data_IF_019212040645
#
_entry.id   IF_019212040645
#
_cell.length_a   1.000
_cell.length_b   1.000
_cell.length_c   1.000
_cell.angle_alpha   90.00
_cell.angle_beta   90.00
_cell.angle_gamma   90.00
#
_symmetry.space_group_name_H-M   'P 1'
#
loop_
_entity.id
_entity.type
_entity.pdbx_description
1 polymer ?
#
# COMPACT_ATOMS: atom_id res chain seq x y z
N UNK A 1 28.20 -23.90 27.43
CA UNK A 1 26.95 -24.03 26.61
C UNK A 1 25.85 -23.44 27.58
N UNK A 2 24.89 -22.00 26.33
CA UNK A 2 23.99 -21.79 27.06
C UNK A 2 23.16 -22.89 27.18
N UNK A 3 22.02 -23.33 28.57
CA UNK A 3 21.28 -24.25 28.39
C UNK A 3 19.61 -23.74 27.76
N UNK A 4 19.24 -24.66 26.33
CA UNK A 4 18.49 -23.84 25.93
C UNK A 4 17.00 -23.94 26.79
N UNK A 5 16.38 -23.39 27.01
CA UNK A 5 15.50 -22.93 27.82
C UNK A 5 14.39 -23.05 26.77
N UNK A 6 13.59 -24.74 26.91
CA UNK A 6 12.94 -24.78 25.82
C UNK A 6 11.39 -24.22 25.80
N UNK A 7 11.09 -23.46 27.02
CA UNK A 7 9.65 -23.14 27.09
C UNK A 7 9.69 -21.61 26.08
N UNK A 8 10.84 -20.78 26.71
CA UNK A 8 11.04 -19.65 26.08
C UNK A 8 11.33 -19.82 24.26
N UNK A 9 11.24 -20.91 23.89
CA UNK A 9 11.32 -20.96 22.22
C UNK A 9 9.52 -21.34 22.27
N UNK A 10 9.32 -22.51 22.98
CA UNK A 10 8.08 -23.14 22.47
C UNK A 10 6.67 -21.94 22.84
N UNK A 11 7.13 -20.90 23.65
CA UNK A 11 5.82 -19.57 23.95
C UNK A 11 6.16 -18.84 22.45
N UNK A 12 7.39 -18.35 21.85
CA UNK A 12 7.95 -17.54 20.62
C UNK A 12 7.08 -18.18 19.27
N UNK A 13 7.04 -19.53 19.28
CA UNK A 13 6.62 -20.70 18.43
C UNK A 13 5.23 -20.81 18.34
N UNK A 14 4.45 -20.69 19.40
CA UNK A 14 3.19 -20.47 19.58
C UNK A 14 2.71 -19.28 19.31
N UNK A 15 3.05 -17.86 19.79
CA UNK A 15 2.74 -16.60 19.24
C UNK A 15 3.00 -16.59 17.62
N UNK A 16 3.98 -16.96 17.19
CA UNK A 16 4.20 -16.88 15.55
C UNK A 16 2.71 -17.65 15.15
N UNK A 17 2.58 -19.03 15.55
CA UNK A 17 1.59 -19.66 14.81
C UNK A 17 0.46 -18.44 15.56
N UNK A 18 -0.44 -18.53 16.28
CA UNK A 18 -1.20 -17.59 16.31
C UNK A 18 -1.07 -16.30 15.54
N UNK A 19 -0.32 -15.39 15.50
CA UNK A 19 -0.52 -14.04 15.02
C UNK A 19 -0.58 -14.49 13.20
N UNK A 20 -0.02 -15.56 12.98
CA UNK A 20 0.13 -15.93 11.21
C UNK A 20 -1.44 -16.88 11.19
N UNK A 21 -1.76 -17.52 11.99
CA UNK A 21 -2.76 -18.45 11.83
C UNK A 21 -4.53 -16.84 12.29
N UNK A 22 -3.81 -15.99 12.90
CA UNK A 22 -4.98 -15.43 13.02
C UNK A 22 -5.36 -14.43 11.54
N UNK A 23 -3.99 -13.71 11.24
CA UNK A 23 -3.82 -13.35 10.15
C UNK A 23 -4.63 -13.74 8.88
N UNK A 24 -4.25 -15.19 8.32
CA UNK A 24 -4.88 -16.08 7.32
C UNK A 24 -5.91 -16.21 7.30
N UNK A 25 -6.78 -16.54 8.67
CA UNK A 25 -8.29 -16.92 9.10
C UNK A 25 -8.79 -15.40 8.49
N UNK A 26 -8.69 -14.15 9.07
CA UNK A 26 -9.20 -13.03 8.77
C UNK A 26 -8.96 -12.70 6.96
N UNK A 27 -7.95 -12.94 6.28
CA UNK A 27 -7.40 -12.74 4.94
C UNK A 27 -8.56 -13.89 4.37
N UNK A 28 -8.92 -14.76 4.61
CA UNK A 28 -9.80 -15.78 4.51
C UNK A 28 -11.50 -15.58 4.42
N UNK A 29 -11.23 -14.86 5.57
CA UNK A 29 -12.74 -14.12 5.98
C UNK A 29 -13.30 -13.40 4.96
N UNK A 30 -11.78 -12.53 4.54
CA UNK A 30 -12.09 -11.16 3.95
C UNK A 30 -12.25 -11.30 2.19
N UNK A 31 -12.02 -12.52 1.73
CA UNK A 31 -11.69 -12.54 0.64
C UNK A 31 -13.24 -13.54 0.51
N UNK A 32 -13.92 -14.59 0.90
CA UNK A 32 -15.19 -14.59 0.88
C UNK A 32 -16.41 -13.61 0.89
N UNK A 33 -15.66 -12.51 1.68
CA UNK A 33 -16.58 -11.57 1.93
C UNK A 33 -16.60 -10.32 0.56
N UNK A 34 -15.22 -10.56 0.15
CA UNK A 34 -14.64 -10.06 -1.83
C UNK A 34 -15.73 -10.27 -2.71
N UNK A 35 -15.81 -12.09 -2.55
CA UNK A 35 -16.87 -13.01 -3.34
C UNK A 35 -18.15 -12.83 -3.67
N UNK A 36 -18.33 -12.24 -2.00
CA UNK A 36 -20.28 -11.77 -2.02
C UNK A 36 -20.08 -10.45 -2.60
N UNK A 37 -19.33 -9.34 -1.99
CA UNK A 37 -19.67 -7.91 -2.29
C UNK A 37 -19.22 -7.78 -3.50
N UNK A 38 -18.55 -8.38 -4.46
CA UNK A 38 -18.12 -7.91 -5.62
C UNK A 38 -19.02 -8.93 -6.96
N UNK A 39 -19.57 -10.01 -6.67
CA UNK A 39 -20.47 -10.82 -7.27
C UNK A 39 -19.66 -10.69 -8.56
N UNK A 40 -20.85 -10.55 -9.62
CA UNK A 40 -20.18 -10.55 -11.33
C UNK A 40 -19.06 -9.69 -11.61
N UNK A 41 -18.97 -8.66 -10.82
CA UNK A 41 -17.63 -7.82 -11.16
C UNK A 41 -16.43 -8.05 -11.07
N UNK A 42 -16.17 -9.30 -9.83
CA UNK A 42 -14.99 -10.07 -9.67
C UNK A 42 -14.78 -11.41 -11.10
N UNK A 43 -15.25 -11.50 -11.84
CA UNK A 43 -15.14 -12.20 -13.36
C UNK A 43 -14.61 -10.98 -13.78
N UNK A 44 -15.15 -9.58 -14.13
CA UNK A 44 -14.81 -8.91 -14.89
C UNK A 44 -13.28 -7.87 -14.68
N UNK A 45 -12.86 -8.11 -13.13
CA UNK A 45 -11.87 -7.74 -12.78
C UNK A 45 -10.58 -8.86 -13.53
N UNK A 46 -10.84 -10.19 -12.97
CA UNK A 46 -10.21 -10.84 -13.21
C UNK A 46 -9.39 -11.00 -14.82
N UNK A 47 -10.49 -10.68 -15.64
CA UNK A 47 -10.27 -10.74 -17.24
C UNK A 47 -9.56 -9.64 -17.86
N UNK A 48 -9.58 -8.31 -16.51
CA UNK A 48 -8.96 -7.19 -16.72
C UNK A 48 -7.49 -7.18 -16.21
N UNK A 49 -7.36 -8.13 -15.71
CA UNK A 49 -5.94 -8.71 -15.05
C UNK A 49 -4.67 -9.44 -15.90
N UNK A 50 -5.89 -10.94 -16.44
CA UNK A 50 -5.14 -10.70 -17.78
C UNK A 50 -4.88 -10.22 -19.21
N UNK A 51 -5.69 -9.28 -18.78
CA UNK A 51 -5.54 -8.31 -20.02
C UNK A 51 -4.06 -7.69 -20.00
N UNK A 52 -3.61 -7.64 -19.04
CA UNK A 52 -2.16 -7.04 -18.32
C UNK A 52 -1.33 -7.35 -19.20
N UNK A 53 -0.82 -8.87 -18.70
CA UNK A 53 -0.04 -9.45 -19.65
C UNK A 53 -0.09 -9.82 -21.09
N UNK A 54 -1.34 -9.91 -21.66
CA UNK A 54 -1.54 -10.70 -23.10
C UNK A 54 -1.16 -8.56 -23.70
N UNK A 55 -1.42 -7.63 -23.28
CA UNK A 55 -1.22 -6.22 -23.50
C UNK A 55 -2.36 -5.29 -24.15
N UNK A 56 -3.77 -5.68 -23.38
CA UNK A 56 -4.74 -5.76 -23.18
C UNK A 56 -5.15 -4.65 -22.04
N UNK A 57 -4.59 -3.65 -21.58
CA UNK A 57 -4.73 -3.34 -20.24
C UNK A 57 -6.24 -2.51 -20.29
N UNK A 58 -7.21 -2.73 -19.33
CA UNK A 58 -8.19 -1.75 -19.07
C UNK A 58 -7.54 0.23 -19.50
N UNK A 59 -6.44 0.28 -18.80
CA UNK A 59 -6.23 1.74 -19.21
C UNK A 59 -4.58 1.34 -19.34
N UNK A 60 -3.85 2.34 -19.82
CA UNK A 60 -2.36 2.00 -20.40
C UNK A 60 -1.77 2.31 -19.22
N UNK A 61 -2.13 3.14 -18.09
CA UNK A 61 -1.36 3.29 -17.12
C UNK A 61 -1.17 1.88 -16.36
N UNK A 62 -2.19 1.15 -16.13
CA UNK A 62 -2.41 -0.33 -15.87
C UNK A 62 -1.48 -1.42 -16.36
N UNK A 63 -0.65 -1.19 -17.34
CA UNK A 63 0.26 -1.93 -18.16
C UNK A 63 2.00 -2.16 -17.27
N UNK A 64 1.98 -1.29 -16.61
CA UNK A 64 3.27 -1.55 -15.41
C UNK A 64 2.37 -2.66 -14.33
N UNK A 65 1.56 -3.21 -14.37
CA UNK A 65 1.04 -3.95 -13.32
C UNK A 65 1.37 -5.38 -13.65
N UNK A 66 2.20 -6.13 -13.98
CA UNK A 66 2.87 -6.88 -14.13
C UNK A 66 2.76 -8.22 -13.17
N UNK A 67 3.15 -7.99 -11.98
CA UNK A 67 3.78 -8.14 -10.62
C UNK A 67 2.95 -9.26 -10.58
N UNK A 68 1.48 -8.34 -10.05
CA UNK A 68 0.44 -9.74 -9.51
C UNK A 68 -0.23 -10.73 -10.36
N UNK A 69 -0.42 -10.01 -11.69
CA UNK A 69 -1.45 -10.96 -12.55
C UNK A 69 0.12 -12.27 -13.10
N UNK A 70 1.49 -11.88 -13.07
CA UNK A 70 2.42 -12.85 -13.20
C UNK A 70 2.29 -13.93 -12.06
N UNK A 71 1.84 -13.80 -11.36
CA UNK A 71 1.95 -14.82 -10.14
C UNK A 71 0.73 -15.75 -10.08
N UNK A 72 -0.48 -14.73 -10.31
CA UNK A 72 -1.42 -15.69 -10.41
C UNK A 72 -1.32 -16.54 -11.93
N UNK A 73 -0.79 -16.49 -12.87
CA UNK A 73 -0.38 -17.36 -14.14
C UNK A 73 0.77 -18.05 -13.29
N UNK A 74 1.57 -17.78 -12.79
CA UNK A 74 2.57 -18.90 -12.01
C UNK A 74 1.57 -20.00 -11.35
N UNK A 75 1.03 -19.39 -10.45
CA UNK A 75 0.11 -20.63 -9.78
C UNK A 75 -0.98 -21.36 -10.65
N UNK A 76 -1.60 -20.70 -11.59
CA UNK A 76 -2.53 -21.28 -12.72
C UNK A 76 -1.45 -22.43 -13.17
N UNK A 77 -0.30 -22.65 -13.96
CA UNK A 77 0.54 -23.57 -13.96
C UNK A 77 1.10 -24.51 -13.34
N UNK A 78 0.22 -24.69 -11.94
CA UNK A 78 0.06 -25.93 -11.19
C UNK A 78 -1.27 -26.75 -11.38
N UNK A 79 -2.28 -26.48 -12.14
CA UNK A 79 -3.55 -26.98 -12.98
C UNK A 79 -4.57 -26.75 -11.94
N UNK A 80 -4.42 -25.80 -11.25
CA UNK A 80 -5.56 -24.68 -10.41
C UNK A 80 -5.88 -23.56 -11.86
N UNK A 81 -7.52 -23.61 -11.52
CA UNK A 81 -8.13 -22.20 -12.55
C UNK A 81 -7.44 -21.03 -11.90
N UNK A 82 -7.87 -20.07 -12.70
CA UNK A 82 -7.21 -18.63 -12.44
C UNK A 82 -8.51 -17.92 -11.35
N UNK A 83 -9.69 -18.10 -10.89
CA UNK A 83 -10.42 -17.73 -10.04
C UNK A 83 -9.67 -18.12 -8.49
N UNK A 84 -9.31 -19.70 -8.29
CA UNK A 84 -8.61 -20.07 -7.18
C UNK A 84 -7.09 -19.51 -7.52
N UNK A 85 -6.56 -19.92 -8.34
CA UNK A 85 -5.20 -18.69 -8.34
C UNK A 85 -5.12 -17.02 -7.95
N UNK A 86 -6.26 -16.24 -8.18
CA UNK A 86 -6.45 -15.41 -7.62
C UNK A 86 -6.67 -15.01 -6.40
N UNK A 87 -7.62 -16.21 -5.73
CA UNK A 87 -7.99 -16.27 -4.16
C UNK A 87 -6.74 -16.31 -3.53
N UNK A 88 -6.13 -17.46 -3.82
CA UNK A 88 -4.29 -17.61 -3.03
C UNK A 88 -3.94 -16.42 -3.14
N UNK A 89 -3.34 -15.85 -4.22
CA UNK A 89 -2.32 -14.54 -4.33
C UNK A 89 -2.89 -13.25 -3.46
N UNK A 90 -4.38 -12.96 -3.38
CA UNK A 90 -5.03 -12.39 -2.71
C UNK A 90 -5.22 -12.61 -0.91
N UNK A 91 -5.27 -14.37 -0.89
CA UNK A 91 -5.30 -14.25 0.70
C UNK A 91 -3.97 -14.29 0.98
N UNK A 92 -3.15 -14.73 0.45
CA UNK A 92 -1.39 -14.22 0.79
C UNK A 92 -1.11 -13.28 0.79
N UNK A 93 -1.68 -11.70 0.38
CA UNK A 93 -1.57 -10.55 -0.04
C UNK A 93 -1.47 -10.09 1.29
N UNK A 94 -2.92 -10.20 1.58
CA UNK A 94 -3.74 -9.86 2.60
C UNK A 94 -2.95 -10.22 4.27
N UNK A 95 -2.46 -11.82 4.11
CA UNK A 95 -1.87 -12.05 5.30
C UNK A 95 -0.33 -11.62 5.65
N UNK A 96 0.22 -11.48 4.36
CA UNK A 96 1.48 -11.43 4.32
C UNK A 96 0.78 -9.51 4.57
N UNK A 97 0.68 -8.84 4.16
CA UNK A 97 0.43 -6.74 4.80
C UNK A 97 0.17 -7.33 6.23
N UNK A 98 -0.75 -7.84 6.51
CA UNK A 98 -1.03 -8.02 8.20
C UNK A 98 0.17 -8.19 9.11
N UNK A 99 0.71 -9.36 8.66
CA UNK A 99 1.91 -10.09 9.59
C UNK A 99 3.11 -8.74 9.06
N UNK A 100 3.09 -8.30 8.13
CA UNK A 100 4.08 -7.14 8.24
C UNK A 100 3.77 -5.63 8.92
N UNK A 101 2.43 -5.59 9.20
CA UNK A 101 1.56 -4.38 10.07
C UNK A 101 1.76 -4.77 11.76
N UNK A 102 1.81 -6.25 12.09
CA UNK A 102 2.00 -6.65 13.05
C UNK A 102 3.68 -6.54 13.67
N UNK A 103 4.85 -6.58 13.12
CA UNK A 103 6.03 -6.79 13.03
C UNK A 103 6.41 -5.18 12.93
N UNK A 104 6.42 -4.43 12.12
CA UNK A 104 6.26 -3.36 12.31
C UNK A 104 6.38 -2.42 13.66
N UNK A 105 4.62 -2.59 13.86
CA UNK A 105 4.07 -1.96 15.51
C UNK A 105 5.00 -2.77 16.47
N UNK A 106 4.96 -4.00 16.21
CA UNK A 106 5.95 -4.24 17.43
C UNK A 106 7.63 -4.32 17.27
N UNK A 107 8.15 -4.24 16.40
CA UNK A 107 9.58 -3.04 16.21
C UNK A 107 9.53 -1.78 16.49
N UNK A 108 8.57 -1.07 17.15
CA UNK A 108 8.25 0.66 17.13
C UNK A 108 7.73 0.40 18.23
N UNK A 109 6.86 -0.92 19.05
CA UNK A 109 6.28 -0.54 19.82
C UNK A 109 7.05 -1.23 21.50
N UNK A 110 8.18 -2.09 21.25
CA UNK A 110 8.80 -2.91 21.97
C UNK A 110 8.15 -4.02 22.09
N UNK A 111 8.75 -4.97 22.76
CA UNK A 111 8.69 -6.23 23.23
C UNK A 111 7.82 -7.00 24.03
N UNK A 112 7.42 -5.83 25.13
CA UNK A 112 6.37 -5.14 26.12
C UNK A 112 4.81 -5.44 25.88
N UNK A 113 4.28 -6.02 27.08
CA UNK A 113 2.75 -5.92 26.86
C UNK A 113 1.46 -4.85 26.02
N UNK A 114 2.21 -3.59 26.21
CA UNK A 114 1.65 -2.18 25.34
C UNK A 114 2.11 -2.72 23.93
N UNK A 115 3.50 -3.10 23.90
CA UNK A 115 3.82 -3.22 22.52
C UNK A 115 3.05 -4.17 21.43
N UNK A 116 2.98 -5.29 22.42
CA UNK A 116 1.70 -6.68 21.95
C UNK A 116 0.58 -6.02 21.46
N UNK A 117 0.30 -5.75 22.42
CA UNK A 117 -1.45 -4.85 21.79
C UNK A 117 -1.44 -3.86 20.92
N UNK A 118 -0.58 -3.15 20.76
CA UNK A 118 0.04 -1.91 19.64
C UNK A 118 -0.09 -2.86 18.35
N UNK A 119 0.46 -4.38 18.08
CA UNK A 119 0.83 -4.83 16.93
C UNK A 119 -0.35 -5.71 16.48
N UNK A 120 -1.08 -6.26 17.31
CA UNK A 120 -2.39 -6.88 17.40
C UNK A 120 -3.55 -6.02 16.97
N UNK A 121 -3.04 -4.59 17.38
CA UNK A 121 -4.28 -3.46 16.80
C UNK A 121 -3.90 -2.99 15.12
N UNK A 122 -2.81 -3.00 15.09
CA UNK A 122 -2.16 -2.48 13.30
C UNK A 122 -2.75 -3.74 12.66
N UNK A 123 -2.31 -5.22 12.80
CA UNK A 123 -2.90 -6.07 12.21
C UNK A 123 -4.27 -5.98 11.78
N UNK A 124 -5.27 -6.15 12.87
CA UNK A 124 -6.98 -6.05 12.97
C UNK A 124 -7.17 -4.72 12.15
N UNK A 125 -6.70 -3.42 12.27
CA UNK A 125 -7.02 -2.35 11.52
C UNK A 125 -6.71 -2.55 10.19
N UNK A 126 -5.54 -3.17 9.85
CA UNK A 126 -5.07 -3.21 8.46
C UNK A 126 -6.43 -4.05 7.78
N UNK A 127 -7.02 -4.90 8.33
CA UNK A 127 -8.18 -5.60 7.63
C UNK A 127 -9.30 -5.02 7.80
N UNK A 128 -9.55 -4.43 8.77
CA UNK A 128 -10.91 -3.31 8.93
C UNK A 128 -10.66 -1.98 7.97
N UNK A 129 -9.81 -1.70 7.57
CA UNK A 129 -9.15 -0.66 6.88
C UNK A 129 -9.69 -1.39 5.11
N UNK A 130 -9.00 -1.71 4.81
CA UNK A 130 -8.99 -3.06 4.20
C UNK A 130 -10.52 -2.97 3.56
N UNK A 131 -12.12 -3.58 4.40
CA UNK A 131 -12.81 -3.71 4.24
C UNK A 131 -13.25 -2.13 3.63
N UNK A 132 -13.25 -2.03 4.85
CA UNK A 132 -13.90 -0.20 4.39
C UNK A 132 -13.26 0.34 2.93
N UNK A 133 -12.19 0.72 2.56
CA UNK A 133 -11.90 1.05 1.75
C UNK A 133 -12.36 -0.03 0.46
N UNK A 134 -12.88 -1.07 0.42
CA UNK A 134 -13.02 -1.94 -1.05
C UNK A 134 -13.99 -1.01 -1.77
N UNK A 135 -14.89 -0.75 -2.75
CA UNK A 135 -15.48 0.22 -3.79
C UNK A 135 -15.41 -0.60 -5.02
N UNK A 136 -17.08 -0.92 -5.62
CA UNK A 136 -17.07 -1.59 -6.68
C UNK A 136 -16.93 -0.37 -7.71
N UNK A 137 -17.05 -0.75 -9.11
CA UNK A 137 -16.77 -2.38 -9.28
C UNK A 137 -15.56 -2.94 -9.38
N UNK A 138 -14.16 -2.30 -9.08
CA UNK A 138 -13.09 -1.77 -9.25
C UNK A 138 -12.32 -2.33 -7.93
N UNK A 139 -11.68 -3.80 -8.03
CA UNK A 139 -11.04 -4.85 -7.20
C UNK A 139 -10.15 -5.18 -7.50
N UNK A 140 -8.72 -5.20 -7.50
CA UNK A 140 -7.62 -6.17 -8.51
C UNK A 140 -6.74 -6.97 -7.97
N UNK A 141 -6.31 -7.68 -8.31
CA UNK A 141 -5.31 -8.15 -7.99
C UNK A 141 -3.73 -7.69 -7.13
N UNK A 142 -3.40 -6.46 -8.06
CA UNK A 142 -1.94 -6.02 -7.71
C UNK A 142 -2.68 -5.29 -6.40
N UNK A 143 -3.88 -4.56 -5.99
CA UNK A 143 -4.00 -3.48 -4.99
C UNK A 143 -3.98 -4.39 -3.93
N UNK A 144 -3.75 -6.07 -3.86
CA UNK A 144 -3.32 -6.31 -2.86
C UNK A 144 -1.71 -7.08 -2.21
N UNK A 145 -1.11 -6.80 -3.61
CA UNK A 145 0.33 -7.03 -3.44
C UNK A 145 1.02 -5.38 -3.16
N UNK A 146 0.01 -4.05 -3.44
CA UNK A 146 0.41 -3.12 -3.50
C UNK A 146 0.30 -2.97 -2.02
N UNK A 147 -1.02 -3.30 -1.39
CA UNK A 147 -0.94 -3.17 0.27
C UNK A 147 0.11 -3.67 1.22
N UNK A 148 0.32 -5.39 0.28
CA UNK A 148 1.87 -6.26 1.30
C UNK A 148 3.10 -4.90 0.53
N UNK A 149 3.29 -4.21 -0.02
CA UNK A 149 4.51 -4.14 -0.20
C UNK A 149 4.45 -2.30 0.29
N UNK A 150 3.19 -1.92 0.27
CA UNK A 150 3.22 -0.59 1.02
C UNK A 150 3.61 -1.11 2.64
N UNK A 151 2.78 -2.21 3.40
CA UNK A 151 3.06 -2.64 4.72
C UNK A 151 4.28 -3.17 4.78
N UNK A 152 4.86 -3.73 3.88
CA UNK A 152 6.64 -4.07 4.34
C UNK A 152 7.64 -2.81 4.28
N UNK A 153 7.23 -1.83 3.30
CA UNK A 153 8.22 -0.61 3.61
C UNK A 153 7.85 0.25 4.96
N UNK A 154 6.20 -0.06 5.34
CA UNK A 154 6.77 0.44 7.08
C UNK A 154 7.29 -0.63 7.80
N UNK A 155 7.22 -1.33 7.65
CA UNK A 155 7.95 -2.41 8.68
C UNK A 155 9.76 -2.19 8.26
N UNK A 156 10.55 -1.83 6.95
CA UNK A 156 11.23 -1.55 6.87
C UNK A 156 11.73 -0.30 7.45
N UNK A 157 11.11 0.78 7.53
CA UNK A 157 10.89 2.20 8.16
C UNK A 157 10.91 1.49 9.61
N UNK A 158 10.45 1.56 10.22
CA UNK A 158 10.02 0.97 11.54
C UNK A 158 11.49 -0.08 12.69
N UNK A 159 11.74 -0.99 11.39
CA UNK A 159 13.01 -1.67 12.06
C UNK A 159 14.58 -1.11 11.29
N UNK A 160 14.53 -0.06 10.93
CA UNK A 160 15.66 0.88 10.22
C UNK A 160 16.26 0.26 9.56
N UNK A 161 15.65 -0.73 8.79
CA UNK A 161 16.29 -1.52 7.91
C UNK A 161 17.64 -0.79 6.51
N UNK A 162 18.84 -1.49 6.22
CA UNK A 162 19.45 -0.75 5.19
C UNK A 162 19.10 -0.22 3.93
N UNK A 163 19.63 0.85 3.10
CA UNK A 163 19.39 1.26 2.17
C UNK A 163 18.92 0.16 0.99
N UNK A 164 19.35 -0.99 0.70
CA UNK A 164 19.55 -2.02 0.02
C UNK A 164 18.48 -2.79 0.12
N UNK A 165 17.73 -2.68 1.38
CA UNK A 165 16.53 -3.46 1.30
C UNK A 165 14.96 -2.76 0.96
N UNK A 166 15.53 -1.03 0.90
CA UNK A 166 14.22 -0.37 0.30
C UNK A 166 14.24 -0.59 -1.22
N UNK A 167 15.95 -0.52 -1.87
CA UNK A 167 16.15 -0.64 -2.70
C UNK A 167 15.59 -2.25 -3.52
N UNK A 168 15.70 -2.70 -2.87
CA UNK A 168 15.15 -5.08 -3.48
C UNK A 168 13.71 -4.47 -3.22
N UNK A 169 12.76 -3.93 -2.68
CA UNK A 169 11.50 -3.52 -2.06
C UNK A 169 11.58 -2.65 -3.64
N UNK A 170 11.94 -1.87 -4.02
CA UNK A 170 11.67 -0.85 -5.25
C UNK A 170 11.23 -1.40 -6.02
N UNK A 171 12.65 -2.54 -6.55
CA UNK A 171 13.09 -3.04 -7.48
C UNK A 171 11.88 -4.27 -7.63
N UNK A 172 11.21 -4.80 -6.54
CA UNK A 172 9.57 -5.32 -6.71
C UNK A 172 8.52 -4.87 -6.95
N UNK A 173 8.45 -3.81 -6.52
CA UNK A 173 7.25 -3.36 -5.97
C UNK A 173 7.18 -2.35 -7.58
N UNK A 174 8.38 -2.10 -8.41
CA UNK A 174 7.85 -1.07 -9.41
C UNK A 174 7.00 -2.03 -10.64
N UNK A 175 7.39 -3.73 -10.22
CA UNK A 175 6.46 -4.28 -11.66
C UNK A 175 5.16 -4.51 -10.83
N UNK A 176 4.53 -4.16 -9.78
CA UNK A 176 3.12 -4.02 -9.21
C UNK A 176 2.67 -2.84 -9.37
N UNK A 177 2.92 -1.36 -8.97
CA UNK A 177 2.56 -0.45 -9.16
C UNK A 177 3.06 1.17 -9.33
N UNK A 178 3.32 2.45 -10.13
CA UNK A 178 4.05 2.91 -10.36
C UNK A 178 4.35 3.83 -9.23
N UNK A 179 3.40 4.02 -8.00
CA UNK A 179 3.61 4.36 -6.80
C UNK A 179 4.52 4.14 -5.88
N UNK A 180 5.49 2.86 -6.04
CA UNK A 180 6.22 2.34 -5.80
C UNK A 180 7.77 3.86 -5.97
N UNK A 181 7.92 4.61 -6.77
CA UNK A 181 9.29 5.57 -7.05
C UNK A 181 8.96 6.17 -6.04
N UNK A 182 7.31 6.70 -5.27
CA UNK A 182 7.97 7.06 -4.02
C UNK A 182 8.91 6.45 -3.01
N UNK A 183 8.95 5.19 -3.08
CA UNK A 183 10.10 4.75 -1.78
C UNK A 183 11.11 5.07 -2.45
N UNK A 184 11.64 5.55 -3.48
CA UNK A 184 13.28 6.45 -3.47
C UNK A 184 13.28 7.55 -3.63
N UNK A 185 11.79 8.29 -3.35
CA UNK A 185 11.31 9.59 -2.77
C UNK A 185 11.74 9.70 -1.35
N UNK A 186 11.28 8.75 -0.86
CA UNK A 186 11.47 8.59 0.50
C UNK A 186 13.30 8.25 0.89
N UNK A 187 13.62 7.47 0.35
CA UNK A 187 14.95 7.00 0.82
C UNK A 187 15.90 8.70 0.34
N UNK A 188 15.64 9.03 -0.45
CA UNK A 188 16.66 10.78 -0.99
C UNK A 188 15.88 11.78 0.22
N UNK A 189 14.72 11.82 0.60
CA UNK A 189 14.07 13.09 1.95
C UNK A 189 14.88 12.07 3.16
N UNK A 190 14.96 11.15 3.35
CA UNK A 190 15.66 10.33 4.86
C UNK A 190 16.93 11.22 4.54
N UNK A 191 17.70 10.68 3.50
CA UNK A 191 18.92 11.24 3.49
C UNK A 191 19.16 12.57 3.91
N UNK A 192 18.51 13.33 2.88
CA UNK A 192 18.50 14.77 2.97
C UNK A 192 18.35 15.62 4.82
N UNK A 193 16.97 14.86 5.18
CA UNK A 193 16.38 15.44 6.20
C UNK A 193 17.81 14.62 7.68
N UNK A 194 17.66 13.84 7.78
CA UNK A 194 19.29 12.94 8.55
C UNK A 194 20.13 14.02 8.63
N UNK A 195 20.47 14.04 7.48
CA UNK A 195 21.45 15.62 7.80
C UNK A 195 21.64 16.54 8.01
N UNK A 196 20.61 17.23 7.64
CA UNK A 196 20.39 18.72 8.13
C UNK A 196 20.19 18.28 9.86
N UNK A 197 19.60 17.13 10.28
CA UNK A 197 19.35 17.31 11.14
C UNK A 197 20.14 16.93 12.64
N UNK A 198 21.03 16.46 11.56
CA UNK A 198 22.56 15.95 12.39
C UNK A 198 24.05 16.59 12.22
N UNK A 199 23.46 17.47 11.58
CA UNK A 199 24.20 18.78 10.80
C UNK A 199 25.90 17.81 10.27
N UNK A 200 25.57 16.95 9.59
CA UNK A 200 26.24 16.75 8.80
C UNK A 200 26.15 16.20 7.50
N UNK A 201 26.99 15.52 6.45
CA UNK A 201 26.60 15.14 4.71
C UNK A 201 25.73 14.19 4.91
N UNK A 202 24.69 14.42 3.71
CA UNK A 202 23.99 13.45 3.37
C UNK A 202 24.18 12.15 3.08
N UNK A 203 23.81 10.74 3.75
CA UNK A 203 24.40 9.49 3.51
C UNK A 203 24.18 9.07 1.74
N UNK A 204 25.38 9.30 1.02
CA UNK A 204 25.19 9.24 -0.64
C UNK A 204 24.33 7.91 -0.65
N UNK A 205 24.62 7.09 -0.37
CA UNK A 205 24.18 5.38 -0.45
C UNK A 205 22.49 5.38 -0.30
N UNK A 206 21.88 6.33 0.18
CA UNK A 206 20.75 6.62 0.56
C UNK A 206 19.89 7.75 -0.35
N UNK A 207 20.55 7.99 -0.69
CA UNK A 207 20.04 9.32 -1.86
C UNK A 207 20.18 9.21 -3.34
N UNK A 208 21.65 8.26 -3.46
CA UNK A 208 22.15 8.09 -4.72
C UNK A 208 21.21 6.80 -5.10
N UNK A 209 20.81 5.66 -4.30
CA UNK A 209 20.30 4.52 -4.48
C UNK A 209 18.63 5.15 -4.70
N UNK A 210 18.24 6.11 -3.98
CA UNK A 210 16.37 6.70 -3.81
C UNK A 210 16.75 6.94 -5.41
N UNK A 211 17.59 8.02 -5.42
CA UNK A 211 17.83 8.77 -7.24
C UNK A 211 17.75 7.82 -8.12
N UNK A 212 18.71 6.96 -8.02
CA UNK A 212 18.90 6.23 -9.33
C UNK A 212 18.21 4.81 -9.71
N UNK A 213 17.68 4.11 -8.47
CA UNK A 213 16.57 3.68 -8.25
C UNK A 213 15.19 4.23 -8.81
N UNK A 214 14.95 5.28 -8.29
CA UNK A 214 14.24 5.86 -8.95
C UNK A 214 13.66 5.64 -10.60
N UNK A 215 14.61 6.58 -10.91
CA UNK A 215 15.11 6.54 -12.54
C UNK A 215 14.80 5.33 -13.31
N UNK A 216 15.48 4.14 -12.55
CA UNK A 216 15.88 3.02 -13.32
C UNK A 216 13.98 2.32 -13.16
N UNK A 217 13.18 2.10 -11.81
CA UNK A 217 11.76 2.08 -11.92
C UNK A 217 11.04 2.55 -13.14
N UNK A 218 11.42 4.09 -13.41
CA UNK A 218 10.71 4.42 -14.50
C UNK A 218 11.14 3.87 -15.56
N UNK A 219 12.39 4.20 -16.01
CA UNK A 219 12.83 3.02 -17.06
C UNK A 219 12.11 1.69 -17.07
N UNK A 220 12.14 1.07 -16.30
CA UNK A 220 11.27 0.06 -16.09
C UNK A 220 9.93 -0.33 -16.64
N UNK A 221 9.02 0.82 -15.60
CA UNK A 221 7.75 1.16 -16.18
C UNK A 221 7.76 1.44 -17.55
N UNK A 222 8.38 1.94 -18.24
CA UNK A 222 8.13 2.53 -19.35
C UNK A 222 8.11 1.84 -20.37
N UNK A 223 9.40 1.06 -20.25
CA UNK A 223 9.78 0.16 -21.19
C UNK A 223 8.57 -1.31 -21.29
N UNK A 224 7.85 -1.28 -20.44
CA UNK A 224 6.97 -2.67 -19.85
C UNK A 224 5.83 -1.64 -20.77
N UNK A 225 5.07 -0.98 -21.00
CA UNK A 225 4.35 0.34 -21.33
C UNK A 225 4.37 0.12 -22.57
N UNK A 226 6.01 0.44 -23.13
CA UNK A 226 6.25 0.22 -24.97
C UNK A 226 5.92 -0.86 -25.26
N UNK A 227 6.28 -1.76 -24.81
CA UNK A 227 6.60 -3.62 -25.24
C UNK A 227 5.72 -4.17 -25.26
N UNK A 228 5.19 -4.16 -24.09
CA UNK A 228 3.31 -5.18 -23.58
C UNK A 228 1.96 -4.38 -24.23
N UNK A 229 1.94 -2.85 -24.17
CA UNK A 229 0.97 -2.84 -25.02
C UNK A 229 0.66 -2.46 -26.07
N UNK A 230 -0.31 -3.59 -26.60
CA UNK A 230 -0.96 -3.53 -27.68
C UNK A 230 -2.44 -2.76 -28.09
N UNK A 231 -2.70 -2.51 -27.23
CA UNK A 231 -4.63 -1.60 -27.30
C UNK A 231 -4.54 -1.13 -25.53
N UNK A 232 -4.99 -0.65 -25.43
CA UNK A 232 -6.20 -0.20 -23.97
C UNK A 232 -7.80 -0.26 -24.41
N UNK A 233 -8.38 -1.38 -23.55
CA UNK A 233 -9.81 -2.14 -23.40
C UNK A 233 -10.74 -1.20 -23.06
N UNK A 234 -10.57 -0.31 -21.87
CA UNK A 234 -11.11 -0.04 -20.79
C UNK A 234 -12.86 1.03 -21.76
N UNK A 235 -12.03 1.96 -22.32
CA UNK A 235 -13.21 2.04 -23.25
C UNK A 235 -14.34 1.42 -23.81
N UNK A 236 -14.04 0.10 -24.52
CA UNK A 236 -14.89 -1.15 -25.00
C UNK A 236 -15.53 -2.00 -24.20
N UNK A 237 -14.95 -1.75 -22.43
CA UNK A 237 -15.96 -2.41 -21.73
C UNK A 237 -16.62 -1.70 -21.16
N UNK A 238 -15.96 -0.54 -20.57
CA UNK A 238 -16.67 0.31 -19.92
C UNK A 238 -17.76 1.50 -20.66
N UNK A 239 -18.55 1.16 -21.91
CA UNK A 239 -19.39 2.05 -22.67
C UNK A 239 -20.04 3.43 -21.88
N UNK A 240 -20.14 2.99 -20.81
CA UNK A 240 -20.90 4.20 -20.37
C UNK A 240 -20.27 4.85 -19.29
N UNK A 241 -18.99 5.03 -19.11
CA UNK A 241 -18.11 5.75 -18.42
C UNK A 241 -17.83 6.61 -19.80
N UNK A 242 -17.57 6.31 -21.12
CA UNK A 242 -17.36 7.13 -22.14
C UNK A 242 -18.28 8.51 -22.06
N UNK A 243 -19.14 8.76 -21.75
CA UNK A 243 -20.32 9.64 -21.44
C UNK A 243 -19.85 11.11 -20.89
N UNK A 244 -18.90 10.78 -19.69
CA UNK A 244 -18.15 11.83 -18.91
C UNK A 244 -17.20 12.09 -19.19
N UNK A 245 -16.05 11.53 -19.89
CA UNK A 245 -14.69 12.45 -20.89
C UNK A 245 -14.34 12.44 -22.26
N UNK A 246 -14.29 13.51 -22.39
CA UNK A 246 -14.08 14.05 -24.00
C UNK A 246 -12.79 12.81 -24.79
N UNK A 247 -13.34 12.94 -25.85
CA UNK A 247 -12.81 11.71 -26.65
C UNK A 247 -11.43 11.66 -27.59
N UNK A 248 -10.81 12.48 -26.43
CA UNK A 248 -9.13 12.65 -26.64
C UNK A 248 -8.36 12.02 -25.61
N UNK A 249 -7.74 11.26 -26.27
CA UNK A 249 -6.47 10.83 -25.45
C UNK A 249 -5.40 11.50 -24.28
N UNK A 250 -5.90 13.15 -24.52
CA UNK A 250 -5.02 14.19 -23.52
C UNK A 250 -5.99 14.00 -22.11
N UNK A 251 -6.73 13.33 -22.13
CA UNK A 251 -7.84 13.48 -20.89
C UNK A 251 -7.28 12.76 -19.48
N UNK A 252 -6.68 11.53 -19.49
CA UNK A 252 -6.17 10.72 -18.47
C UNK A 252 -5.31 11.04 -17.58
N UNK A 253 -4.13 11.87 -17.65
CA UNK A 253 -3.32 13.07 -17.06
C UNK A 253 -3.88 14.33 -16.67
N UNK A 254 -5.45 14.53 -17.06
CA UNK A 254 -5.74 15.65 -16.23
C UNK A 254 -5.55 15.91 -14.92
N UNK A 255 -5.14 16.70 -14.21
CA UNK A 255 -4.98 17.14 -13.01
C UNK A 255 -6.43 17.37 -12.13
N UNK A 256 -6.90 16.20 -11.70
CA UNK A 256 -8.38 15.90 -11.04
C UNK A 256 -8.54 16.40 -9.96
N UNK A 257 -7.60 17.48 -9.40
CA UNK A 257 -8.11 18.28 -8.12
C UNK A 257 -9.37 19.18 -8.67
N UNK A 258 -9.45 19.94 -9.57
CA UNK A 258 -11.00 20.71 -9.80
C UNK A 258 -11.92 19.12 -9.39
N UNK A 259 -11.92 18.19 -10.04
CA UNK A 259 -13.28 17.86 -10.24
C UNK A 259 -12.98 16.71 -8.65
N UNK A 260 -12.04 16.02 -8.23
CA UNK A 260 -12.14 16.09 -6.50
C UNK A 260 -12.51 16.19 -5.78
N UNK A 261 -12.21 17.65 -6.05
CA UNK A 261 -12.33 19.17 -4.86
C UNK A 261 -14.52 19.15 -4.94
N UNK A 262 -14.86 19.18 -5.93
CA UNK A 262 -16.09 19.58 -6.37
C UNK A 262 -16.85 18.23 -5.89
N UNK A 263 -16.48 17.24 -5.68
CA UNK A 263 -17.26 15.55 -5.62
C UNK A 263 -17.07 16.28 -4.18
N UNK A 264 -16.17 16.16 -3.69
CA UNK A 264 -15.56 16.18 -2.31
C UNK A 264 -17.00 17.35 -1.33
N UNK A 265 -16.98 18.64 -1.83
CA UNK A 265 -18.15 19.59 -1.41
C UNK A 265 -19.37 19.05 -1.71
N UNK A 266 -19.99 18.03 -3.07
CA UNK A 266 -20.89 17.49 -2.95
C UNK A 266 -21.33 16.21 -2.07
N UNK A 267 -20.35 15.70 -1.99
CA UNK A 267 -20.28 14.60 -0.47
C UNK A 267 -20.53 15.11 0.68
N UNK A 268 -20.37 16.40 0.82
CA UNK A 268 -20.28 17.07 2.30
C UNK A 268 -21.92 18.09 2.63
N UNK A 269 -22.09 18.14 1.08
CA UNK A 269 -22.93 18.93 1.23
C UNK A 269 -24.70 18.34 1.27
N UNK A 270 -24.74 17.02 0.17
CA UNK A 270 -25.65 15.99 0.19
C UNK A 270 -24.91 14.88 0.95
N UNK A 271 -25.14 14.26 2.24
CA UNK A 271 -24.34 12.98 2.22
C UNK A 271 -25.16 11.90 2.49
N UNK A 272 -24.76 11.16 0.84
CA UNK A 272 -25.72 9.98 0.85
C UNK A 272 -25.65 9.05 1.73
N UNK A 273 -26.27 7.57 1.02
CA UNK A 273 -25.94 6.66 2.24
C UNK A 273 -24.61 6.06 1.34
N UNK A 274 -24.25 6.19 0.23
CA UNK A 274 -22.86 5.73 -0.60
C UNK A 274 -21.27 5.87 0.07
N UNK A 275 -21.51 5.88 1.26
CA UNK A 275 -19.94 5.85 1.63
C UNK A 275 -18.80 6.89 1.58
N UNK A 276 -19.56 7.78 0.13
CA UNK A 276 -18.94 8.34 -0.38
C UNK A 276 -17.84 9.68 0.87
N UNK A 277 -18.80 10.10 1.79
CA UNK A 277 -18.30 10.71 3.11
C UNK A 277 -16.66 10.19 3.45
N UNK A 278 -16.77 8.31 3.47
CA UNK A 278 -15.53 8.10 4.20
C UNK A 278 -14.45 8.54 3.37
N UNK A 279 -14.36 8.96 2.22
CA UNK A 279 -12.80 9.46 1.68
C UNK A 279 -12.61 10.40 2.75
N UNK A 280 -12.70 11.97 1.97
CA UNK A 280 -12.41 13.16 2.85
C UNK A 280 -12.34 12.51 4.00
N UNK A 281 -12.83 12.53 5.24
CA UNK A 281 -12.97 11.95 6.61
C UNK A 281 -11.51 11.08 6.75
N UNK A 282 -11.47 10.06 5.56
CA UNK A 282 -10.24 9.09 5.54
C UNK A 282 -8.73 10.04 5.72
N UNK A 283 -8.63 10.98 4.15
CA UNK A 283 -7.99 11.71 3.76
C UNK A 283 -7.49 12.78 4.77
N UNK A 284 -9.07 13.27 5.35
CA UNK A 284 -8.22 14.12 6.95
C UNK A 284 -8.14 13.13 7.76
N UNK A 285 -7.86 12.33 8.24
CA UNK A 285 -7.63 11.36 9.42
C UNK A 285 -6.17 10.86 8.99
N UNK A 286 -5.65 10.74 7.84
CA UNK A 286 -4.52 10.21 6.80
C UNK A 286 -3.55 11.73 7.40
N UNK A 287 -3.74 13.26 6.86
CA UNK A 287 -3.23 14.08 7.05
C UNK A 287 -2.98 14.45 8.77
N UNK A 288 -3.97 14.32 9.52
CA UNK A 288 -4.64 14.50 11.10
C UNK A 288 -2.89 13.58 11.85
N UNK A 289 -3.30 12.23 11.55
CA UNK A 289 -2.20 11.35 11.47
C UNK A 289 -0.57 11.99 11.40
N UNK A 290 -0.75 12.07 10.29
CA UNK A 290 0.59 12.92 9.99
C UNK A 290 1.28 14.36 10.87
N UNK A 291 0.40 14.94 10.81
CA UNK A 291 0.70 16.21 11.91
C UNK A 291 1.30 15.78 13.06
N UNK A 292 0.10 14.79 14.26
CA UNK A 292 0.33 13.94 15.32
C UNK A 292 2.03 13.47 14.98
N UNK A 293 2.38 12.54 14.20
CA UNK A 293 3.52 11.54 14.20
C UNK A 293 4.63 12.58 14.02
N UNK A 294 4.75 13.70 13.67
CA UNK A 294 5.48 14.77 12.95
C UNK A 294 5.67 15.62 14.54
N UNK A 295 5.01 16.11 15.60
CA UNK A 295 4.78 16.62 16.45
C UNK A 295 4.81 15.96 17.72
N UNK A 296 4.65 14.49 17.62
CA UNK A 296 4.98 13.65 18.92
C UNK A 296 6.86 12.92 18.63
N UNK A 297 7.03 12.70 17.53
CA UNK A 297 8.47 11.71 17.10
C UNK A 297 9.32 12.96 16.84
N UNK A 298 9.08 14.38 16.59
CA UNK A 298 9.97 15.32 15.89
C UNK A 298 11.00 15.04 14.44
N UNK A 299 11.12 15.74 14.16
CA UNK A 299 11.93 16.14 12.67
C UNK A 299 12.30 15.03 11.91
N UNK A 300 13.16 13.71 12.64
CA UNK A 300 13.06 13.10 11.54
C UNK A 300 11.92 12.04 11.36
N UNK A 301 10.72 12.19 11.95
CA UNK A 301 9.54 11.61 11.05
C UNK A 301 9.55 12.31 9.94
N UNK A 302 9.74 13.80 9.33
CA UNK A 302 9.52 14.41 8.29
C UNK A 302 9.75 13.58 6.96
N UNK A 303 10.85 12.84 7.16
CA UNK A 303 11.19 11.94 5.89
C UNK A 303 9.89 11.14 5.42
N UNK A 304 9.19 10.56 6.68
CA UNK A 304 7.70 9.58 6.27
C UNK A 304 6.30 10.37 5.99
N UNK A 305 6.72 11.45 6.69
CA UNK A 305 5.51 12.62 6.84
C UNK A 305 5.59 12.76 4.95
N UNK A 306 6.63 13.20 4.46
CA UNK A 306 7.07 13.59 2.74
C UNK A 306 6.29 12.56 2.09
N UNK A 307 6.69 11.19 2.40
CA UNK A 307 6.05 10.30 1.80
C UNK A 307 4.88 9.92 1.77
N UNK A 308 3.81 10.21 2.93
CA UNK A 308 2.60 9.97 2.96
C UNK A 308 1.81 11.22 2.77
N UNK A 309 2.55 12.71 2.29
CA UNK A 309 2.12 13.84 1.83
C UNK A 309 2.11 13.78 0.39
N UNK A 310 2.56 12.98 -0.05
CA UNK A 310 3.30 12.99 -1.68
C UNK A 310 1.94 12.21 -2.26
N UNK A 311 1.48 10.62 -1.33
CA UNK A 311 0.87 10.15 -1.63
C UNK A 311 -0.34 10.59 -1.75
N UNK A 312 -1.16 11.37 -0.90
CA UNK A 312 -2.27 12.17 -0.42
C UNK A 312 -2.09 13.28 -1.60
N UNK A 313 -1.16 13.95 -2.19
CA UNK A 313 -0.99 14.53 -2.98
C UNK A 313 -1.26 13.81 -4.55
N UNK A 314 -0.78 12.60 -4.80
CA UNK A 314 -0.79 12.11 -6.10
C UNK A 314 -2.32 12.00 -5.88
N UNK A 315 -2.70 11.43 -4.97
CA UNK A 315 -4.33 10.77 -5.51
C UNK A 315 -5.52 11.88 -5.46
N UNK A 316 -5.15 13.17 -5.12
CA UNK A 316 -5.88 14.27 -5.31
C UNK A 316 -5.64 14.55 -6.16
N UNK A 317 -4.81 14.57 -6.86
CA UNK A 317 -4.14 15.33 -8.35
C UNK A 317 -3.77 14.36 -9.68
N UNK A 318 -4.20 13.07 -9.34
CA UNK A 318 -3.97 12.64 -10.40
C UNK A 318 -5.15 10.91 -10.36
N UNK A 319 -5.37 10.63 -9.12
CA UNK A 319 -6.29 9.72 -9.05
C UNK A 319 -7.91 9.88 -8.53
N UNK A 320 -8.95 9.01 -9.06
CA UNK A 320 -10.32 9.43 -9.31
C UNK A 320 -10.82 9.05 -7.73
N UNK A 321 -10.96 9.80 -6.87
CA UNK A 321 -10.98 9.84 -5.42
C UNK A 321 -12.68 9.10 -5.32
N UNK A 322 -13.62 9.22 -6.13
CA UNK A 322 -14.61 8.22 -5.99
C UNK A 322 -14.11 6.89 -6.23
N UNK A 323 -13.20 6.30 -6.38
CA UNK A 323 -12.78 4.74 -6.82
C UNK A 323 -11.48 5.11 -5.48
N UNK A 324 -12.55 4.22 -3.67
CA UNK A 324 -11.92 4.41 -2.48
C UNK A 324 -10.56 3.20 -2.73
N UNK A 325 -10.80 2.39 -3.63
CA UNK A 325 -9.59 1.53 -3.59
C UNK A 325 -8.36 1.98 -3.98
N UNK A 326 -8.24 3.44 -4.21
CA UNK A 326 -6.83 4.15 -4.72
C UNK A 326 -6.03 4.92 -3.76
N UNK A 327 -6.95 4.69 -2.08
CA UNK A 327 -6.44 4.57 -1.23
C UNK A 327 -6.05 3.99 -0.16
N UNK A 328 -6.10 2.55 -0.90
CA UNK A 328 -5.75 1.12 -0.12
C UNK A 328 -3.86 1.37 0.44
N UNK A 329 -3.37 2.17 -0.48
CA UNK A 329 -2.04 1.94 -0.19
C UNK A 329 -1.51 3.32 1.36
N UNK A 330 -2.37 4.04 1.63
CA UNK A 330 -2.56 4.89 3.11
C UNK A 330 -3.14 3.98 3.87
N UNK A 331 -3.60 2.61 3.98
CA UNK A 331 -4.15 1.75 5.21
C UNK A 331 -3.35 1.46 5.79
N UNK A 332 -1.97 1.17 5.15
CA UNK A 332 -1.13 0.67 6.64
C UNK A 332 -0.54 1.89 7.19
N UNK A 333 -0.41 2.89 6.82
CA UNK A 333 -0.58 4.25 7.42
C UNK A 333 -1.25 4.11 8.32
N UNK A 334 -2.44 4.16 8.15
CA UNK A 334 -3.30 4.61 9.34
C UNK A 334 -3.92 3.10 10.54
N UNK A 335 -3.34 1.90 9.87
CA UNK A 335 -3.61 0.66 10.50
C UNK A 335 -2.62 0.99 11.51
N UNK A 336 -1.09 1.55 11.60
CA UNK A 336 -0.07 1.90 12.72
C UNK A 336 -0.49 3.17 13.48
N UNK A 337 -1.29 3.91 13.29
CA UNK A 337 -1.99 5.21 14.13
C UNK A 337 -1.81 4.90 16.11
N UNK A 338 -2.04 3.33 16.46
CA UNK A 338 -1.32 3.46 17.73
C UNK A 338 0.18 3.59 17.95
N UNK A 339 0.92 3.39 17.05
CA UNK A 339 2.29 3.69 17.03
C UNK A 339 2.47 5.20 17.17
N UNK A 340 2.00 5.94 15.41
CA UNK A 340 2.19 7.25 15.98
C UNK A 340 1.48 7.93 16.93
N UNK A 341 0.35 7.61 17.09
CA UNK A 341 -0.16 8.39 18.89
C UNK A 341 0.81 7.95 19.95
N UNK A 342 1.48 7.11 19.88
CA UNK A 342 2.19 6.73 21.51
C UNK A 342 3.09 8.06 21.06
N UNK A 343 3.30 8.88 22.29
CA UNK A 343 4.43 9.65 22.46
C UNK A 343 5.68 9.19 23.52
N UNK A 344 6.55 9.45 22.52
CA UNK A 344 8.44 8.89 23.01
C UNK A 344 8.43 9.44 24.03
N UNK A 345 9.04 8.25 25.13
CA UNK A 345 9.45 8.21 26.58
C UNK A 345 11.05 8.12 26.77
N UNK A 346 11.34 8.64 27.86
CA UNK A 346 13.63 7.93 28.10
C UNK A 346 13.49 6.47 27.70
N UNK A 347 12.42 5.62 28.42
CA UNK A 347 12.75 4.62 28.37
C UNK A 347 12.36 3.75 27.08
N UNK A 348 11.56 4.81 26.32
CA UNK A 348 11.03 3.68 25.03
C UNK A 348 11.38 5.63 23.93
N UNK A 349 11.93 4.99 23.59
CA UNK A 349 12.25 6.68 23.15
C UNK A 349 11.98 6.90 21.27
N UNK A 350 11.25 5.79 20.97
CA UNK A 350 10.08 6.27 19.76
C UNK A 350 11.15 5.46 18.73
N UNK A 351 10.38 5.14 17.78
CA UNK A 351 10.94 4.31 16.01
C UNK A 351 12.11 5.04 15.63
N UNK A 352 11.75 6.55 15.75
CA UNK A 352 12.75 7.98 15.38
C UNK A 352 14.21 8.29 16.08
N UNK A 353 13.98 7.48 17.17
CA UNK A 353 15.16 7.81 17.85
C UNK A 353 16.54 7.19 17.57
N UNK A 354 17.90 8.15 17.74
CA UNK A 354 19.02 7.72 17.66
C UNK A 354 19.66 6.54 18.71
#
# INVERSE_FOLDING_TARGET
>A
MRGLDLRADREEYLDALLVTGTAFILAVAQWRHIVHFFDQYLLQNLQAEVGVLQGYPHWRFFQSRVLAPFLEHLIELTGVNLTIAHAVVAIFGLTGAGLALFYAAQAAAGQGTDGRQKAWTALLAMHVLFMALMSKPWLYIWDFVLLLTTAVFYLLVLTRAPWWSFLALLGVACFNHESAVFIGGYMMAKAVIDAWVEKRRPDWRWLASGLLGSVAAFAVIEFLRRTLLKEEVGYKIFRDIQKSSSTTFDAYFHIQVGENFGQFYDWITDPGLSLDLLIPVYLATVLGLTVVMVKRHGIRALSLAAFVLIQVLAVLALGLTNETRTLLHLAPFVALAAVWLKKPTAENPGPFAA
#
